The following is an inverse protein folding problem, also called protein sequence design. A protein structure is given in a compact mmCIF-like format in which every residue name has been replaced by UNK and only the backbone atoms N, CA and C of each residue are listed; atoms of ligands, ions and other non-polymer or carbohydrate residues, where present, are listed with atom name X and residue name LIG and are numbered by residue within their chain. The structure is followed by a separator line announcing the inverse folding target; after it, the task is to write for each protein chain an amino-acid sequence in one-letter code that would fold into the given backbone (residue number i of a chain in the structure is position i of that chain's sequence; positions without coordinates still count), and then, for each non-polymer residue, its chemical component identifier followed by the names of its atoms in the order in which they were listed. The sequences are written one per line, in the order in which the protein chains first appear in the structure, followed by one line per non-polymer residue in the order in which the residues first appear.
data_IF_212718109395
#
_entry.id   IF_212718109395
#
_cell.length_a   1.000
_cell.length_b   1.000
_cell.length_c   1.000
_cell.angle_alpha   90.00
_cell.angle_beta   90.00
_cell.angle_gamma   90.00
#
_symmetry.space_group_name_H-M   'P 1'
#
loop_
_entity.id
_entity.type
_entity.pdbx_description
1 polymer ?
#
# COMPACT_ATOMS: atom_id res chain seq x y z
N UNK A 1 19.16 0.75 -1.47
CA UNK A 1 18.30 0.36 -2.22
C UNK A 1 17.81 -1.08 -1.57
N UNK A 2 16.33 -1.09 -1.80
CA UNK A 2 15.65 -2.49 -1.25
C UNK A 2 15.19 -3.27 -2.41
N UNK A 3 15.56 -4.15 -3.21
CA UNK A 3 15.68 -5.05 -4.10
C UNK A 3 14.32 -5.98 -3.60
N UNK A 4 13.19 -6.49 -4.18
CA UNK A 4 12.52 -7.22 -3.64
C UNK A 4 12.61 -8.56 -4.42
N UNK A 5 12.89 -9.65 -3.98
CA UNK A 5 13.62 -11.33 -4.95
C UNK A 5 12.24 -11.95 -5.24
N UNK A 6 12.23 -12.42 -6.17
CA UNK A 6 11.15 -12.89 -6.63
C UNK A 6 11.21 -14.22 -6.18
N UNK A 7 9.63 -14.91 -5.97
CA UNK A 7 9.08 -15.66 -5.44
C UNK A 7 8.75 -16.10 -3.90
N UNK A 8 9.86 -14.88 -3.26
CA UNK A 8 9.72 -14.65 -1.75
C UNK A 8 9.13 -13.42 -1.05
N UNK A 9 8.09 -14.23 -0.01
CA UNK A 9 7.17 -13.40 0.34
C UNK A 9 7.77 -12.03 1.26
N UNK A 10 6.87 -10.91 0.69
CA UNK A 10 7.28 -9.69 1.54
C UNK A 10 6.50 -8.68 2.27
N UNK A 11 6.61 -8.76 3.14
CA UNK A 11 5.62 -8.10 3.52
C UNK A 11 5.66 -6.74 3.07
N UNK A 12 5.04 -5.83 2.97
CA UNK A 12 4.86 -4.09 2.66
C UNK A 12 3.83 -3.54 3.11
N UNK A 13 4.20 -2.69 4.17
CA UNK A 13 3.30 -1.97 5.09
C UNK A 13 3.00 0.03 4.24
N UNK A 14 2.65 0.41 4.59
CA UNK A 14 2.09 1.98 3.97
C UNK A 14 1.50 2.60 5.03
N UNK A 15 1.69 3.51 5.98
CA UNK A 15 1.13 4.33 6.56
C UNK A 15 0.94 5.75 6.87
N UNK A 16 0.02 6.47 6.62
CA UNK A 16 0.07 7.55 6.66
C UNK A 16 -0.66 9.02 7.94
N UNK A 17 -0.32 9.72 7.62
CA UNK A 17 0.20 11.14 8.66
C UNK A 17 -0.39 12.12 8.54
N UNK A 18 -0.97 13.17 8.84
CA UNK A 18 -0.35 14.72 8.78
C UNK A 18 1.08 15.11 9.00
N UNK A 19 1.33 14.27 10.40
CA UNK A 19 2.81 14.96 10.94
C UNK A 19 3.72 13.83 10.34
N UNK A 20 3.83 12.65 10.02
CA UNK A 20 4.63 12.13 9.17
C UNK A 20 4.74 11.30 8.07
N UNK A 21 4.05 12.51 7.16
CA UNK A 21 3.51 11.95 5.45
C UNK A 21 3.33 10.26 5.63
N UNK A 22 3.57 10.06 3.89
CA UNK A 22 3.33 8.51 3.36
C UNK A 22 4.57 8.28 4.22
N UNK A 23 4.40 7.08 5.05
CA UNK A 23 5.73 5.49 4.89
C UNK A 23 5.46 5.04 4.55
N UNK A 24 6.40 4.42 3.87
CA UNK A 24 6.92 2.93 3.38
C UNK A 24 8.08 1.74 4.36
N UNK A 25 6.80 0.63 4.51
CA UNK A 25 7.99 -0.38 4.89
C UNK A 25 8.12 -1.86 4.56
N UNK A 26 8.99 -2.18 4.66
CA UNK A 26 9.70 -3.77 3.60
C UNK A 26 9.61 -4.65 4.78
N UNK A 27 8.83 -5.88 5.08
CA UNK A 27 9.76 -6.80 6.16
C UNK A 27 9.76 -6.32 7.85
N UNK A 28 9.04 -5.17 7.74
CA UNK A 28 8.35 -4.58 9.12
C UNK A 28 9.54 -3.13 9.22
N UNK A 29 10.11 -3.08 8.32
CA UNK A 29 11.74 -2.00 8.64
C UNK A 29 11.23 -0.83 7.90
N UNK A 30 11.03 0.16 8.47
CA UNK A 30 10.62 1.81 7.40
C UNK A 30 11.92 2.02 6.44
N UNK A 31 10.93 1.68 5.31
CA UNK A 31 12.27 1.91 3.91
C UNK A 31 12.42 3.69 3.57
N UNK A 32 11.06 4.30 4.28
CA UNK A 32 11.17 5.85 3.43
C UNK A 32 10.24 6.36 4.18
N UNK A 33 9.93 7.71 3.90
CA UNK A 33 9.03 8.67 3.96
C UNK A 33 9.06 9.81 3.02
N UNK A 34 7.66 10.82 3.24
CA UNK A 34 7.35 11.74 2.76
C UNK A 34 8.05 13.01 3.20
N UNK A 35 7.94 13.08 4.75
CA UNK A 35 8.35 13.99 5.60
C UNK A 35 6.76 14.62 5.60
N UNK A 36 6.35 15.17 7.12
CA UNK A 36 5.04 15.74 6.73
C UNK A 36 4.35 16.36 5.67
N UNK A 37 3.27 15.90 5.38
CA UNK A 37 2.39 15.95 4.33
C UNK A 37 1.23 16.23 4.31
N UNK A 38 0.69 16.82 3.68
CA UNK A 38 -1.47 16.81 3.75
C UNK A 38 -2.30 16.03 2.50
N UNK A 39 -2.81 15.48 1.90
CA UNK A 39 -3.25 15.09 1.34
C UNK A 39 -4.71 15.15 1.38
N UNK A 40 -5.82 15.82 0.28
CA UNK A 40 -7.21 15.94 0.55
C UNK A 40 -7.91 14.65 -0.54
N UNK A 41 -8.89 13.56 0.58
CA UNK A 41 -9.60 13.01 -0.66
C UNK A 41 -10.34 13.65 -1.63
N UNK A 42 -10.10 13.28 -3.11
CA UNK A 42 -10.87 13.91 -3.98
C UNK A 42 -12.94 14.02 -3.56
N UNK A 43 -13.09 13.35 -3.08
CA UNK A 43 -14.53 13.36 -2.29
C UNK A 43 -15.16 12.24 -3.63
N UNK A 44 -14.51 11.92 -4.93
CA UNK A 44 -14.80 10.81 -5.70
C UNK A 44 -14.98 9.16 -5.22
N UNK A 45 -16.34 8.50 -5.61
CA UNK A 45 -16.01 6.85 -4.88
C UNK A 45 -14.85 6.62 -5.76
N UNK A 46 -14.22 5.59 -5.04
CA UNK A 46 -13.15 5.16 -5.90
C UNK A 46 -13.26 3.48 -5.40
N UNK A 47 -12.46 2.61 -6.01
CA UNK A 47 -12.45 1.71 -5.68
C UNK A 47 -11.18 1.15 -5.81
N UNK A 48 -11.36 0.24 -4.23
CA UNK A 48 -10.15 -0.39 -4.31
C UNK A 48 -9.46 -2.11 -4.79
N UNK A 49 -8.44 -1.65 -6.13
CA UNK A 49 -8.17 -2.45 -6.86
C UNK A 49 -6.72 -3.27 -6.21
N UNK A 50 -6.94 -4.50 -6.16
CA UNK A 50 -6.01 -5.47 -6.05
C UNK A 50 -5.49 -6.14 -7.31
N UNK A 51 -3.96 -6.48 -6.93
CA UNK A 51 -3.50 -7.24 -8.21
C UNK A 51 -3.48 -6.81 -9.76
N UNK A 52 -4.55 -6.08 -9.49
CA UNK A 52 -4.68 -4.93 -11.29
C UNK A 52 -5.15 -3.71 -11.04
N UNK A 53 -5.47 -2.60 -12.03
CA UNK A 53 -5.94 -1.74 -12.08
C UNK A 53 -6.83 -1.14 -12.86
N UNK A 54 -7.90 -0.91 -12.84
CA UNK A 54 -9.49 -1.08 -12.63
C UNK A 54 -9.03 0.64 -13.08
N UNK A 55 -9.58 0.98 -14.72
CA UNK A 55 -9.67 2.11 -14.86
C UNK A 55 -11.09 2.31 -15.40
N UNK A 56 -11.72 3.38 -14.64
CA UNK A 56 -13.30 3.88 -15.49
C UNK A 56 -13.03 5.11 -16.76
N UNK A 57 -13.45 4.28 -17.55
CA UNK A 57 -13.34 5.14 -18.97
C UNK A 57 -15.03 4.86 -19.03
N UNK A 58 -15.82 6.59 -19.32
CA UNK A 58 -16.96 6.56 -19.94
C UNK A 58 -18.07 5.55 -19.67
N UNK A 59 -18.06 5.44 -17.96
CA UNK A 59 -18.79 4.57 -17.13
C UNK A 59 -18.87 2.84 -17.14
N UNK A 60 -17.50 2.54 -18.07
CA UNK A 60 -17.65 0.89 -18.50
C UNK A 60 -15.96 1.01 -16.68
N UNK A 61 -16.44 -0.26 -16.71
CA UNK A 61 -14.68 -0.62 -15.55
C UNK A 61 -13.83 -1.69 -16.42
N UNK A 62 -12.88 -0.91 -16.79
CA UNK A 62 -11.98 -1.71 -18.24
C UNK A 62 -10.46 -2.14 -17.17
N UNK A 63 -10.18 -3.11 -17.33
CA UNK A 63 -8.85 -3.26 -16.91
C UNK A 63 -7.89 -2.82 -17.78
N UNK A 64 -6.95 -2.03 -16.91
CA UNK A 64 -5.86 -1.35 -17.83
C UNK A 64 -4.33 -1.90 -17.16
N UNK A 65 -3.46 -2.06 -18.09
CA UNK A 65 -2.07 -2.69 -17.60
C UNK A 65 -2.11 -3.75 -17.41
N UNK A 66 -0.76 -4.33 -17.10
CA UNK A 66 -0.48 -5.69 -17.07
C UNK A 66 -0.64 -5.97 -14.96
N UNK A 67 -1.46 -7.12 -15.13
CA UNK A 67 -1.41 -7.84 -13.49
C UNK A 67 -0.60 -8.37 -12.82
N UNK A 68 -0.53 -7.65 -11.78
CA UNK A 68 0.61 -8.50 -10.76
C UNK A 68 0.25 -10.27 -10.88
N UNK A 69 1.12 -10.80 -11.36
CA UNK A 69 1.36 -12.03 -11.56
C UNK A 69 2.49 -12.46 -10.29
N UNK A 70 1.70 -12.72 -8.95
CA UNK A 70 2.40 -13.25 -8.11
C UNK A 70 0.95 -13.54 -7.41
N UNK A 71 1.58 -13.62 -5.61
CA UNK A 71 0.69 -14.37 -4.82
C UNK A 71 0.18 -12.56 -4.10
N UNK A 72 -1.15 -12.91 -3.19
CA UNK A 72 -1.18 -11.91 -2.20
C UNK A 72 -2.10 -12.48 -0.56
N UNK A 73 -1.45 -12.27 0.05
CA UNK A 73 -2.26 -12.87 1.68
C UNK A 73 -2.07 -11.30 2.57
N UNK A 74 -2.41 -12.35 3.54
CA UNK A 74 -3.11 -11.12 4.94
C UNK A 74 -2.99 -9.19 4.60
N UNK A 75 -3.88 -9.18 3.68
CA UNK A 75 -4.34 -7.72 3.16
C UNK A 75 -5.56 -7.17 4.33
N UNK A 76 -5.02 -6.14 5.02
CA UNK A 76 -5.30 -4.98 5.84
C UNK A 76 -5.92 -3.43 5.49
N UNK A 77 -6.85 -2.87 6.34
CA UNK A 77 -6.61 -1.74 5.81
C UNK A 77 -7.50 -0.88 6.96
N UNK A 78 -6.32 -0.04 7.54
CA UNK A 78 -6.60 0.28 8.92
C UNK A 78 -7.12 1.90 9.12
N UNK A 79 -8.31 2.45 9.67
CA UNK A 79 -8.52 3.88 9.25
C UNK A 79 -7.49 4.69 10.50
N UNK A 80 -6.89 4.43 10.98
CA UNK A 80 -5.18 5.31 11.65
C UNK A 80 -3.74 4.86 10.87
N UNK A 81 -2.74 5.84 11.37
CA UNK A 81 -1.83 5.61 11.18
C UNK A 81 -1.54 4.39 12.47
N UNK A 82 -0.29 3.47 12.33
CA UNK A 82 0.28 1.80 12.64
C UNK A 82 1.17 2.54 12.95
N UNK A 83 1.85 2.02 14.04
CA UNK A 83 3.18 2.57 14.73
C UNK A 83 4.07 1.50 14.21
N UNK A 84 5.44 1.51 13.77
CA UNK A 84 6.17 1.10 13.74
C UNK A 84 6.69 -0.28 14.29
N UNK A 85 6.58 -0.60 15.73
CA UNK A 85 5.75 -1.85 16.30
C UNK A 85 4.88 -2.37 15.90
N UNK A 86 3.98 -2.02 15.45
CA UNK A 86 2.68 -2.80 14.56
C UNK A 86 3.08 -2.97 13.52
N UNK A 87 3.55 -2.45 12.29
CA UNK A 87 4.25 -3.10 11.33
C UNK A 87 4.88 -4.25 11.39
N UNK A 88 6.08 -4.20 12.22
CA UNK A 88 6.51 -4.95 12.38
C UNK A 88 6.09 -6.19 13.04
N UNK A 89 5.14 -6.18 14.27
CA UNK A 89 4.39 -7.33 14.26
C UNK A 89 3.95 -8.03 12.96
N UNK A 90 2.99 -7.37 12.16
CA UNK A 90 2.34 -7.67 11.10
C UNK A 90 3.49 -8.12 9.89
N UNK A 91 4.49 -7.63 10.13
CA UNK A 91 5.50 -8.53 9.01
C UNK A 91 6.42 -9.57 9.67
N UNK A 92 5.96 -10.33 10.73
CA UNK A 92 6.34 -11.82 11.34
C UNK A 92 5.29 -12.66 11.75
N UNK A 93 4.65 -12.79 10.44
CA UNK A 93 3.34 -13.77 10.48
C UNK A 93 3.68 -14.87 11.36
#
# INVERSE_FOLDING_TARGET
DCILTVRTWTHLGYTYSTTNGLRMYVNGQLFGTTGPASWSSSSRIDWLNIGCYVSTFWGSNVISGVPYLGAIDEFYVYRRELSASEILALANP
#
